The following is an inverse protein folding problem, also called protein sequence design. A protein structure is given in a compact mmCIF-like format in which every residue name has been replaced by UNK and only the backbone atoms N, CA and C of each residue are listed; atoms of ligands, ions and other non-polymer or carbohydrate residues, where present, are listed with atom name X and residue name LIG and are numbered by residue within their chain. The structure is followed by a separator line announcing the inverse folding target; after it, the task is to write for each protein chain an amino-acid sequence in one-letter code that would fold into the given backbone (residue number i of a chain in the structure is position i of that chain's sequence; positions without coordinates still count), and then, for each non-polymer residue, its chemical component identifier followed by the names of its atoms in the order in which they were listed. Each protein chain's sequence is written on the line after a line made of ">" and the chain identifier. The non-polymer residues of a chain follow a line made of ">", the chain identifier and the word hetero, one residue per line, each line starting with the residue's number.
data_IF_922709119639
#
_entry.id   IF_922709119639
#
_cell.length_a   1.000
_cell.length_b   1.000
_cell.length_c   1.000
_cell.angle_alpha   90.00
_cell.angle_beta   90.00
_cell.angle_gamma   90.00
#
_symmetry.space_group_name_H-M   'P 1'
#
loop_
_entity.id
_entity.type
_entity.pdbx_description
1 polymer ?
#
# COMPACT_ATOMS: atom_id res chain seq x y z
N UNK A 1 -27.57 45.47 -5.15
CA UNK A 1 -28.00 44.79 -6.14
C UNK A 1 -26.86 45.81 -6.96
N UNK A 2 -25.65 45.67 -7.50
CA UNK A 2 -24.85 46.05 -8.66
C UNK A 2 -23.68 45.33 -9.02
N UNK A 3 -24.08 44.83 -10.31
CA UNK A 3 -23.51 43.79 -11.36
C UNK A 3 -22.29 45.30 -11.89
N UNK A 4 -20.96 44.94 -11.76
CA UNK A 4 -20.11 45.77 -12.55
C UNK A 4 -19.74 44.65 -13.32
N UNK A 5 -20.62 45.70 -14.43
CA UNK A 5 -19.85 44.66 -15.47
C UNK A 5 -18.96 45.30 -16.37
N UNK A 6 -17.85 44.42 -15.64
CA UNK A 6 -16.11 44.38 -16.67
C UNK A 6 -16.61 44.43 -17.77
N UNK A 7 -16.85 45.27 -18.56
CA UNK A 7 -16.15 45.49 -20.37
C UNK A 7 -14.52 44.79 -20.57
N UNK A 8 -15.22 44.06 -21.61
CA UNK A 8 -14.21 43.44 -22.19
C UNK A 8 -12.73 43.78 -21.65
N UNK A 9 -12.43 42.30 -20.91
CA UNK A 9 -11.49 41.74 -20.81
C UNK A 9 -11.93 40.47 -21.98
N UNK A 10 -10.90 40.91 -23.21
CA UNK A 10 -10.60 39.94 -23.80
C UNK A 10 -9.74 39.00 -22.53
N UNK A 11 -10.28 37.69 -22.17
CA UNK A 11 -9.47 36.46 -21.43
C UNK A 11 -8.60 36.04 -22.31
N UNK A 12 -7.37 36.94 -22.22
CA UNK A 12 -6.26 36.80 -23.33
C UNK A 12 -6.09 34.69 -23.47
N UNK A 13 -6.15 34.33 -24.34
CA UNK A 13 -6.75 32.90 -24.53
C UNK A 13 -5.50 31.66 -23.39
N UNK A 14 -5.90 31.01 -22.74
CA UNK A 14 -4.82 29.79 -22.61
C UNK A 14 -4.16 29.48 -23.69
N UNK A 15 -2.95 29.94 -23.43
CA UNK A 15 -2.12 30.17 -24.75
C UNK A 15 -2.07 28.70 -24.97
N UNK A 16 -2.02 28.36 -26.37
CA UNK A 16 -2.09 27.04 -27.21
C UNK A 16 -0.76 26.52 -26.59
N UNK A 17 0.43 27.01 -26.59
CA UNK A 17 1.79 26.94 -26.03
C UNK A 17 1.73 26.41 -24.57
N UNK A 18 0.84 26.98 -23.43
CA UNK A 18 0.78 26.62 -22.84
C UNK A 18 0.37 25.27 -21.98
N UNK A 19 -0.98 25.02 -23.11
CA UNK A 19 -1.63 23.74 -23.61
C UNK A 19 -0.71 22.77 -23.53
N UNK A 20 0.47 22.72 -24.85
CA UNK A 20 0.95 22.16 -25.38
C UNK A 20 2.29 21.72 -24.26
N UNK A 21 2.61 22.56 -23.41
CA UNK A 21 3.63 22.74 -22.60
C UNK A 21 2.77 21.61 -21.26
N UNK A 22 1.75 22.21 -20.51
CA UNK A 22 1.23 21.05 -19.76
C UNK A 22 0.87 19.60 -20.04
N UNK A 23 0.41 19.26 -21.09
CA UNK A 23 0.46 17.86 -21.99
C UNK A 23 1.73 17.24 -21.61
N UNK A 24 2.25 18.15 -21.88
CA UNK A 24 4.51 17.43 -22.30
C UNK A 24 4.34 16.80 -20.74
N UNK A 25 4.18 17.92 -19.82
CA UNK A 25 4.00 17.45 -18.44
C UNK A 25 3.03 16.72 -17.66
N UNK A 26 1.99 16.77 -18.21
CA UNK A 26 1.31 15.39 -18.04
C UNK A 26 1.37 13.85 -18.46
N UNK A 27 2.03 13.90 -19.70
CA UNK A 27 2.66 12.75 -20.12
C UNK A 27 3.75 12.54 -19.58
N UNK A 28 4.83 13.03 -19.27
CA UNK A 28 5.93 13.10 -18.43
C UNK A 28 6.09 12.53 -16.86
N UNK A 29 4.80 13.05 -16.54
CA UNK A 29 4.19 12.20 -15.20
C UNK A 29 3.85 11.34 -15.62
N UNK A 30 2.39 10.91 -16.34
CA UNK A 30 1.72 9.51 -16.18
C UNK A 30 2.88 8.31 -17.04
N UNK A 31 4.10 9.02 -17.81
CA UNK A 31 5.83 8.03 -18.47
C UNK A 31 6.37 7.75 -16.86
N UNK A 32 6.72 8.58 -16.04
CA UNK A 32 7.36 8.45 -14.68
C UNK A 32 6.38 7.02 -13.74
N UNK A 33 5.07 7.76 -13.48
CA UNK A 33 4.30 6.53 -12.52
C UNK A 33 3.79 5.18 -13.93
N UNK A 34 4.03 5.42 -14.43
CA UNK A 34 4.06 3.97 -15.65
C UNK A 34 5.45 2.63 -15.45
N UNK A 35 6.06 4.07 -15.45
CA UNK A 35 7.87 3.52 -15.19
C UNK A 35 8.36 2.70 -13.96
N UNK A 36 7.68 3.49 -12.43
CA UNK A 36 7.87 3.52 -11.24
C UNK A 36 6.75 2.07 -11.26
N UNK A 37 5.69 2.63 -11.35
CA UNK A 37 4.83 1.14 -11.39
C UNK A 37 5.14 -0.12 -11.64
N UNK A 38 5.79 -0.53 -13.45
CA UNK A 38 6.16 -1.29 -13.49
C UNK A 38 7.20 -2.26 -12.45
N UNK A 39 8.74 -0.98 -12.11
CA UNK A 39 9.42 -1.20 -11.56
C UNK A 39 9.07 -2.08 -10.29
N UNK A 40 8.65 -1.10 -9.05
CA UNK A 40 8.19 -1.73 -8.16
C UNK A 40 7.07 -3.08 -8.44
N UNK A 41 6.87 -3.49 -9.12
CA UNK A 41 5.88 -4.64 -9.55
C UNK A 41 6.41 -6.10 -9.96
N UNK A 42 7.96 -5.60 -10.98
CA UNK A 42 8.94 -6.77 -11.13
C UNK A 42 9.95 -7.11 -10.12
N UNK A 43 10.29 -5.35 -9.28
CA UNK A 43 11.60 -6.05 -8.35
C UNK A 43 10.93 -6.03 -7.07
N UNK A 44 10.05 -5.37 -6.55
CA UNK A 44 9.95 -5.39 -5.19
C UNK A 44 8.70 -6.35 -4.55
N UNK A 45 7.45 -6.83 -5.68
CA UNK A 45 6.55 -8.10 -5.57
C UNK A 45 7.37 -9.01 -6.13
N UNK A 46 7.84 -9.22 -6.67
CA UNK A 46 9.07 -10.48 -7.58
C UNK A 46 9.79 -10.87 -6.60
N UNK A 47 10.40 -9.88 -5.68
CA UNK A 47 11.36 -10.54 -4.58
C UNK A 47 10.24 -10.94 -3.24
N UNK A 48 9.25 -10.70 -3.05
CA UNK A 48 8.49 -10.68 -1.91
C UNK A 48 8.06 -12.53 -2.15
N UNK A 49 7.47 -12.51 -3.79
CA UNK A 49 7.44 -13.65 -4.07
C UNK A 49 8.24 -15.31 -4.13
N UNK A 50 9.56 -14.01 -4.57
CA UNK A 50 10.48 -15.45 -3.91
C UNK A 50 10.83 -15.75 -2.65
N UNK A 51 11.17 -14.70 -1.72
CA UNK A 51 11.24 -14.54 0.04
C UNK A 51 10.17 -16.05 0.36
N UNK A 52 8.70 -16.11 -0.53
CA UNK A 52 7.94 -17.19 -0.25
C UNK A 52 8.43 -18.41 0.01
N UNK A 53 9.48 -18.71 -0.87
CA UNK A 53 9.94 -20.08 -0.78
C UNK A 53 11.56 -20.42 -0.33
N UNK A 54 11.58 -19.08 0.76
CA UNK A 54 13.13 -19.38 1.77
C UNK A 54 12.39 -20.05 3.14
N UNK A 55 12.73 -20.82 4.36
CA UNK A 55 12.02 -21.47 4.88
C UNK A 55 11.96 -20.23 6.12
N UNK A 56 11.40 -19.43 6.06
CA UNK A 56 11.27 -18.24 6.50
C UNK A 56 10.72 -18.93 8.00
N UNK A 57 11.48 -18.54 9.27
CA UNK A 57 11.56 -18.65 10.65
C UNK A 57 10.19 -18.30 11.18
N UNK A 58 9.66 -16.63 10.30
CA UNK A 58 8.70 -15.93 11.49
C UNK A 58 8.02 -16.79 11.24
N UNK A 59 7.38 -16.27 12.53
CA UNK A 59 5.90 -16.97 12.95
C UNK A 59 5.35 -15.23 13.03
N UNK A 60 4.40 -15.16 12.05
CA UNK A 60 3.36 -14.08 11.70
C UNK A 60 2.50 -14.00 13.28
N UNK A 61 2.39 -12.49 13.22
CA UNK A 61 1.97 -11.88 14.90
C UNK A 61 0.31 -11.52 14.24
N UNK A 62 -0.55 -11.13 15.13
CA UNK A 62 -1.42 -10.87 15.11
C UNK A 62 -1.46 -8.95 15.40
N UNK A 63 -2.08 -8.41 14.21
CA UNK A 63 -1.72 -6.85 13.98
C UNK A 63 -0.78 -6.43 13.07
N UNK A 64 -0.57 -7.28 12.17
CA UNK A 64 0.53 -7.22 11.40
C UNK A 64 -0.21 -6.74 9.92
N UNK A 65 0.59 -5.82 9.32
CA UNK A 65 -0.10 -5.74 7.91
C UNK A 65 0.12 -6.97 6.60
N UNK A 66 -0.53 -7.69 5.88
CA UNK A 66 -0.05 -8.70 5.08
C UNK A 66 -1.12 -8.48 3.76
N UNK A 67 0.10 -8.87 2.20
CA UNK A 67 -0.95 -8.45 1.06
C UNK A 67 -1.69 -9.65 0.97
N UNK A 68 -2.74 -10.05 0.24
CA UNK A 68 -3.40 -10.97 0.16
C UNK A 68 -3.53 -11.66 -1.23
N UNK A 69 -3.18 -12.38 -1.66
CA UNK A 69 -2.97 -13.20 -3.18
C UNK A 69 -4.49 -13.23 -3.62
N UNK A 70 -4.92 -12.51 -4.39
CA UNK A 70 -5.88 -12.93 -5.39
C UNK A 70 -6.06 -13.25 -6.68
N UNK A 71 -6.13 -14.73 -6.70
CA UNK A 71 -5.77 -15.40 -7.74
C UNK A 71 -6.27 -15.10 -9.11
N UNK A 72 -7.70 -14.17 -9.15
CA UNK A 72 -8.04 -13.33 -10.26
C UNK A 72 -8.03 -12.47 -10.68
N UNK A 73 -7.28 -11.67 -9.86
CA UNK A 73 -6.68 -10.28 -10.46
C UNK A 73 -5.14 -10.10 -9.94
N UNK A 74 -4.61 -9.32 -11.20
CA UNK A 74 -3.48 -9.03 -10.92
C UNK A 74 -2.67 -8.32 -9.80
N UNK A 75 -1.41 -8.89 -9.77
CA UNK A 75 -0.45 -8.98 -8.26
C UNK A 75 -0.85 -7.00 -7.62
N UNK A 76 -1.01 -6.16 -8.79
CA UNK A 76 -1.56 -4.57 -8.81
C UNK A 76 -2.65 -4.69 -7.34
N UNK A 77 -4.03 -5.71 -7.38
CA UNK A 77 -4.91 -5.48 -7.18
C UNK A 77 -4.78 -6.59 -5.55
N UNK A 78 -3.84 -6.86 -5.61
CA UNK A 78 -3.82 -7.94 -4.01
C UNK A 78 -4.00 -6.47 -2.76
N UNK A 79 -5.11 -7.38 -2.30
CA UNK A 79 -5.25 -6.07 -0.89
C UNK A 79 -4.37 -6.42 0.11
N UNK A 80 -3.75 -4.90 0.59
CA UNK A 80 -3.11 -4.65 2.01
C UNK A 80 -4.21 -4.68 2.97
N UNK A 81 -4.30 -5.28 4.06
CA UNK A 81 -5.30 -5.95 5.50
C UNK A 81 -4.25 -6.16 6.62
N UNK A 82 -4.90 -6.17 7.10
CA UNK A 82 -4.60 -6.05 8.79
C UNK A 82 -4.82 -7.93 9.39
N UNK A 83 -3.89 -8.61 9.69
CA UNK A 83 -4.30 -9.73 10.61
C UNK A 83 -4.63 -9.53 11.88
N UNK A 84 -6.22 -9.68 11.95
CA UNK A 84 -6.67 -10.00 13.13
C UNK A 84 -6.80 -10.85 14.61
N UNK A 85 -6.92 -12.36 13.62
CA UNK A 85 -6.75 -13.60 14.48
C UNK A 85 -5.66 -14.49 13.77
N UNK A 86 -5.18 -15.53 14.97
CA UNK A 86 -3.96 -16.90 14.16
C UNK A 86 -5.46 -17.84 14.11
N UNK A 87 -5.64 -19.01 13.12
CA UNK A 87 -6.56 -19.85 13.67
C UNK A 87 -5.34 -20.90 13.56
N UNK A 88 -5.33 -21.59 14.60
CA UNK A 88 -4.57 -22.74 14.64
C UNK A 88 -5.03 -24.05 13.98
N UNK A 89 -4.73 -24.75 13.30
CA UNK A 89 -5.06 -26.25 13.47
C UNK A 89 -5.27 -27.25 14.09
N UNK A 90 -5.82 -28.70 13.68
CA UNK A 90 -5.49 -29.50 14.96
C UNK A 90 -3.86 -29.86 15.11
N UNK A 91 -2.91 -30.11 14.79
CA UNK A 91 -1.28 -29.72 15.11
C UNK A 91 -0.95 -28.09 16.19
N UNK A 92 -2.08 -27.58 16.23
CA UNK A 92 -1.66 -26.45 16.44
C UNK A 92 -0.59 -25.55 15.71
N UNK A 93 -0.17 -25.78 14.72
CA UNK A 93 0.15 -25.05 12.91
C UNK A 93 -0.73 -23.92 12.91
N UNK A 94 -0.59 -22.78 12.65
CA UNK A 94 -1.13 -21.65 12.16
C UNK A 94 -1.61 -22.17 10.90
N UNK A 95 -2.45 -22.39 10.20
CA UNK A 95 -3.12 -22.49 8.64
C UNK A 95 -3.65 -21.61 8.06
N UNK A 96 -4.68 -20.47 8.52
CA UNK A 96 -5.16 -19.99 8.12
C UNK A 96 -6.14 -18.43 9.34
N UNK A 97 -5.79 -17.15 8.99
CA UNK A 97 -5.81 -16.20 9.34
C UNK A 97 -6.73 -15.45 9.27
N UNK A 98 -7.74 -14.90 9.96
CA UNK A 98 -8.77 -13.79 9.97
C UNK A 98 -8.07 -12.76 9.93
N UNK A 99 -8.41 -11.95 8.33
CA UNK A 99 -7.99 -10.67 8.56
C UNK A 99 -9.17 -9.39 8.05
N UNK A 100 -8.87 -8.40 8.67
CA UNK A 100 -9.48 -7.21 8.59
C UNK A 100 -9.28 -6.39 7.21
N UNK A 101 -10.24 -6.42 6.07
CA UNK A 101 -10.24 -5.92 4.81
C UNK A 101 -11.48 -4.58 4.92
N UNK A 102 -11.07 -3.38 5.80
CA UNK A 102 -12.18 -2.48 5.65
C UNK A 102 -12.97 -2.78 6.91
N UNK A 103 -14.33 -2.64 5.77
CA UNK A 103 -15.77 -3.09 6.76
C UNK A 103 -15.53 -4.36 6.50
N UNK A 104 -14.88 -5.16 5.99
CA UNK A 104 -15.15 -6.95 5.91
C UNK A 104 -14.25 -7.84 6.33
N UNK A 105 -14.18 -8.84 6.89
CA UNK A 105 -13.76 -9.68 7.21
C UNK A 105 -13.56 -10.91 6.36
N UNK A 106 -12.30 -11.30 5.92
CA UNK A 106 -12.15 -12.47 5.18
C UNK A 106 -10.69 -13.49 5.63
N UNK A 107 -11.47 -14.84 5.55
CA UNK A 107 -10.46 -15.71 5.88
C UNK A 107 -9.59 -16.32 4.77
N UNK A 108 -8.49 -16.56 5.19
CA UNK A 108 -7.32 -17.08 3.88
C UNK A 108 -6.06 -17.52 4.48
N UNK A 109 -5.62 -18.96 3.86
CA UNK A 109 -5.01 -19.15 4.12
C UNK A 109 -3.23 -18.80 4.41
N UNK A 110 -2.38 -18.96 5.09
CA UNK A 110 -1.22 -18.57 5.18
C UNK A 110 -0.60 -18.61 3.66
N UNK A 111 -0.75 -19.39 3.49
CA UNK A 111 0.08 -19.63 1.95
C UNK A 111 -0.24 -18.72 0.75
N UNK A 112 -1.29 -17.97 1.01
CA UNK A 112 -2.19 -16.75 0.34
C UNK A 112 -1.65 -15.46 1.26
N UNK A 113 -0.59 -15.26 1.71
CA UNK A 113 -0.29 -14.51 2.26
C UNK A 113 1.36 -13.85 2.05
N UNK A 114 1.56 -12.17 1.62
CA UNK A 114 2.85 -11.93 1.66
C UNK A 114 3.27 -10.85 3.08
N UNK A 115 3.61 -10.43 4.13
CA UNK A 115 4.12 -10.25 4.85
C UNK A 115 4.73 -8.67 4.39
N UNK A 116 4.24 -7.82 4.61
CA UNK A 116 4.83 -6.66 4.27
C UNK A 116 6.23 -6.09 4.84
N UNK A 117 7.20 -5.51 4.67
CA UNK A 117 8.32 -5.01 5.53
C UNK A 117 8.07 -3.77 6.43
N UNK A 118 6.71 -3.86 7.01
CA UNK A 118 6.20 -2.81 7.72
C UNK A 118 5.79 -3.13 9.11
N UNK A 119 6.84 -2.51 10.05
CA UNK A 119 6.28 -2.70 11.62
C UNK A 119 5.57 -1.39 12.17
N UNK A 120 4.73 -2.27 12.57
CA UNK A 120 3.19 -1.26 13.02
C UNK A 120 3.85 -0.32 13.96
N UNK A 121 4.70 -0.47 14.62
CA UNK A 121 5.35 0.81 15.63
C UNK A 121 5.88 2.57 14.88
N UNK A 122 6.53 1.47 14.14
CA UNK A 122 7.24 2.81 12.79
C UNK A 122 6.07 3.12 12.12
N UNK A 123 5.24 2.74 11.75
CA UNK A 123 3.68 3.68 11.18
C UNK A 123 3.01 4.42 12.42
N UNK A 124 3.23 3.57 13.60
CA UNK A 124 2.36 4.55 14.73
C UNK A 124 3.59 5.91 15.21
N UNK A 125 4.97 5.79 15.01
CA UNK A 125 5.64 7.14 15.13
C UNK A 125 5.22 8.09 14.14
N UNK A 126 5.31 7.37 12.89
CA UNK A 126 5.27 8.19 11.57
C UNK A 126 3.84 8.91 11.49
N UNK A 127 2.86 8.33 12.33
CA UNK A 127 1.54 9.03 12.18
C UNK A 127 1.53 9.99 13.17
N UNK A 128 1.95 9.63 14.60
CA UNK A 128 1.90 10.23 15.87
C UNK A 128 2.59 11.76 15.89
N UNK A 129 3.93 11.42 15.26
CA UNK A 129 5.03 12.46 14.97
C UNK A 129 5.63 12.62 16.63
N UNK A 130 5.50 11.45 17.40
CA UNK A 130 7.03 11.17 18.72
C UNK A 130 8.25 10.32 18.26
N UNK A 131 9.20 11.21 18.46
CA UNK A 131 10.71 10.86 18.43
C UNK A 131 10.52 9.81 19.19
N UNK A 132 11.10 8.80 18.86
CA UNK A 132 11.57 7.37 19.84
C UNK A 132 12.04 7.74 21.08
N UNK A 133 11.69 7.56 22.04
CA UNK A 133 11.73 7.70 23.63
C UNK A 133 12.89 6.50 23.71
N UNK A 134 13.50 6.12 23.59
CA UNK A 134 14.37 5.15 23.88
C UNK A 134 14.31 4.47 25.49
N UNK A 135 13.57 3.40 25.92
CA UNK A 135 13.68 2.46 27.00
C UNK A 135 13.09 1.64 27.21
N UNK A 136 11.70 1.70 26.57
CA UNK A 136 10.10 0.63 26.92
C UNK A 136 10.62 -0.64 26.10
N UNK A 137 11.22 -1.18 25.42
CA UNK A 137 10.74 -2.36 24.74
C UNK A 137 11.59 -3.57 25.31
N UNK A 138 12.63 -3.13 26.25
CA UNK A 138 13.35 -4.35 26.33
C UNK A 138 12.89 -5.14 27.33
N UNK A 139 11.61 -5.25 27.27
CA UNK A 139 10.82 -6.68 28.94
C UNK A 139 9.78 -6.97 27.76
N UNK A 140 9.16 -7.53 26.73
CA UNK A 140 8.42 -8.89 26.45
C UNK A 140 8.86 -9.43 25.68
#
# INVERSE_FOLDING_TARGET
>A
MFLLTNSSAEVTDLDLNDFAKFQRRARFRAKLFKDLKSRFLKEYLGLLAQKRYKPISYKMKVGEIVLVENSNKNRLYWLIVKVLELLPGRNGNVRTLRLKCGNAEIIRPVQRLFLLEIQPEELLIAAVGIEKIPGVIDLV
#
